data_IF_290041183326
#
_entry.id   IF_290041183326
#
_cell.length_a   1.000
_cell.length_b   1.000
_cell.length_c   1.000
_cell.angle_alpha   90.00
_cell.angle_beta   90.00
_cell.angle_gamma   90.00
#
_symmetry.space_group_name_H-M   'P 1'
#
loop_
_entity.id
_entity.type
_entity.pdbx_description
1 polymer ?
#
# COMPACT_ATOMS: atom_id res chain seq x y z
N UNK A 1 8.64 -9.74 23.14
CA UNK A 1 10.01 -9.29 22.26
C UNK A 1 9.77 -9.37 20.93
N UNK A 2 9.98 -8.99 19.65
CA UNK A 2 9.42 -9.14 18.40
C UNK A 2 10.56 -9.95 17.91
N UNK A 3 10.43 -11.27 17.48
CA UNK A 3 11.59 -11.88 17.20
C UNK A 3 11.02 -12.04 15.56
N UNK A 4 11.73 -10.97 14.71
CA UNK A 4 11.74 -11.02 13.20
C UNK A 4 12.59 -12.67 12.57
N UNK A 5 12.93 -13.23 13.02
CA UNK A 5 13.09 -14.42 12.71
C UNK A 5 12.01 -15.66 12.83
N UNK A 6 11.38 -15.50 13.31
CA UNK A 6 9.74 -16.14 12.96
C UNK A 6 8.85 -15.74 11.91
N UNK A 7 9.26 -14.76 11.13
CA UNK A 7 9.34 -14.35 10.13
C UNK A 7 10.08 -15.03 8.61
N UNK A 8 9.90 -15.98 7.48
CA UNK A 8 10.66 -16.60 6.59
C UNK A 8 10.93 -15.80 5.96
N UNK A 9 10.28 -14.19 5.73
CA UNK A 9 10.71 -13.31 4.53
C UNK A 9 11.67 -12.49 4.85
N UNK A 10 11.56 -12.62 6.65
CA UNK A 10 13.43 -11.61 6.98
C UNK A 10 14.49 -12.17 6.75
N UNK A 11 14.56 -13.73 6.46
CA UNK A 11 15.69 -13.77 5.82
C UNK A 11 16.17 -13.82 4.87
N UNK A 12 15.16 -13.26 3.70
CA UNK A 12 15.86 -12.51 2.25
C UNK A 12 15.47 -11.88 2.03
N UNK A 13 14.75 -10.75 3.20
CA UNK A 13 14.76 -9.21 3.14
C UNK A 13 14.74 -8.92 5.22
N UNK A 14 16.72 -8.85 5.13
CA UNK A 14 16.37 -8.47 6.52
C UNK A 14 16.20 -7.13 7.14
N UNK A 15 14.97 -7.22 8.12
CA UNK A 15 14.97 -5.77 9.17
C UNK A 15 16.14 -5.21 9.21
N UNK A 16 16.36 -4.17 9.21
CA UNK A 16 17.36 -3.57 9.93
C UNK A 16 17.28 -2.52 11.32
N UNK A 17 15.66 -2.32 10.92
CA UNK A 17 14.88 -1.64 12.12
C UNK A 17 13.74 -2.61 12.75
N UNK A 18 14.35 -3.80 13.33
CA UNK A 18 13.10 -4.86 13.64
C UNK A 18 11.88 -4.07 14.30
N UNK A 19 12.01 -3.31 15.03
CA UNK A 19 10.83 -2.29 15.45
C UNK A 19 10.20 -1.43 15.29
N UNK A 20 10.28 -1.27 13.30
CA UNK A 20 9.54 -0.30 12.47
C UNK A 20 8.96 -1.67 11.66
N UNK A 21 7.46 -1.24 11.42
CA UNK A 21 6.67 -1.51 9.97
C UNK A 21 8.19 -2.25 8.90
N UNK A 22 7.63 -3.28 8.43
CA UNK A 22 8.40 -3.49 7.19
C UNK A 22 7.14 -3.56 6.14
N UNK A 23 7.93 -2.90 5.03
CA UNK A 23 7.24 -2.79 3.79
C UNK A 23 7.79 -3.26 2.62
N UNK A 24 7.21 -4.99 1.86
CA UNK A 24 7.80 -5.31 0.67
C UNK A 24 6.86 -5.10 -0.12
N UNK A 25 7.33 -3.97 -1.16
CA UNK A 25 7.17 -3.70 -2.06
C UNK A 25 7.52 -2.88 -3.19
N UNK A 26 6.63 -2.64 -4.46
CA UNK A 26 7.55 -1.84 -5.43
C UNK A 26 6.90 -0.68 -6.20
N UNK A 27 7.35 0.11 -6.85
CA UNK A 27 6.61 1.92 -6.74
C UNK A 27 5.80 1.34 -8.23
N UNK A 28 4.70 0.78 -7.71
CA UNK A 28 3.10 0.44 -8.98
C UNK A 28 2.08 1.11 -8.11
N UNK A 29 1.28 1.27 -9.43
CA UNK A 29 -0.11 1.59 -8.21
C UNK A 29 -0.99 1.17 -7.15
N UNK A 30 -0.40 -0.80 -6.77
CA UNK A 30 -0.97 -0.82 -5.79
C UNK A 30 -0.13 -0.60 -4.62
N UNK A 31 0.95 -0.97 -4.65
CA UNK A 31 2.22 -0.41 -3.89
C UNK A 31 2.67 0.68 -2.99
N UNK A 32 2.19 1.96 -4.39
CA UNK A 32 2.16 3.41 -3.74
C UNK A 32 1.21 3.86 -2.78
N UNK A 33 -0.21 2.86 -2.98
CA UNK A 33 -1.05 3.21 -1.75
C UNK A 33 -0.84 3.13 -0.13
N UNK A 34 0.22 2.36 -0.09
CA UNK A 34 0.73 1.42 0.88
C UNK A 34 1.93 2.28 2.04
N UNK A 35 2.80 3.01 0.76
CA UNK A 35 3.69 3.84 0.87
C UNK A 35 3.12 5.50 1.59
N UNK A 36 2.39 5.92 0.01
CA UNK A 36 1.38 7.08 0.73
C UNK A 36 1.21 7.05 2.19
N UNK A 37 0.41 5.93 2.47
CA UNK A 37 -0.57 5.97 3.79
C UNK A 37 0.45 6.29 4.78
N UNK A 38 1.62 5.21 4.45
CA UNK A 38 2.56 5.44 5.57
C UNK A 38 3.29 6.87 5.68
N UNK A 39 3.53 7.47 4.60
CA UNK A 39 3.78 8.97 4.55
C UNK A 39 2.77 9.64 5.32
N UNK A 40 1.70 9.72 5.22
CA UNK A 40 0.89 10.86 4.97
C UNK A 40 0.29 10.40 6.91
N UNK A 41 0.37 9.70 7.57
CA UNK A 41 0.48 8.78 8.85
C UNK A 41 1.63 9.22 9.24
N UNK A 42 2.74 9.20 8.97
CA UNK A 42 3.70 9.24 9.59
C UNK A 42 4.83 8.64 10.51
N UNK A 43 3.85 7.17 10.16
CA UNK A 43 4.63 5.63 10.77
C UNK A 43 5.59 5.42 10.51
N UNK A 44 6.60 5.04 11.67
CA UNK A 44 8.33 4.76 11.22
C UNK A 44 7.64 3.19 9.92
N UNK A 45 8.57 3.46 8.90
CA UNK A 45 8.58 2.36 8.47
C UNK A 45 9.67 1.76 7.46
N UNK A 46 9.81 0.74 7.72
CA UNK A 46 11.33 0.18 6.84
C UNK A 46 10.46 -0.32 5.50
N UNK A 47 11.21 0.20 4.44
CA UNK A 47 10.90 -0.22 2.85
C UNK A 47 11.77 -1.27 2.42
N UNK A 48 11.69 -2.00 1.89
CA UNK A 48 11.66 -3.61 1.08
C UNK A 48 11.41 -3.30 -0.38
N UNK A 49 12.30 -3.18 -1.14
CA UNK A 49 12.07 -3.47 -2.40
C UNK A 49 11.64 -5.14 -2.93
N UNK A 50 11.18 -5.07 -3.81
CA UNK A 50 10.48 -6.38 -4.21
C UNK A 50 10.67 -6.42 -5.75
N UNK A 51 11.74 -6.85 -6.62
CA UNK A 51 12.06 -7.01 -7.79
C UNK A 51 10.71 -7.79 -8.51
N UNK A 52 9.74 -7.27 -8.98
CA UNK A 52 8.70 -8.62 -9.93
C UNK A 52 9.25 -8.93 -10.95
N UNK A 53 10.33 -8.04 -12.00
CA UNK A 53 11.07 -9.01 -13.22
C UNK A 53 11.79 -10.27 -12.80
N UNK A 54 12.74 -10.30 -11.19
CA UNK A 54 13.03 -11.23 -10.83
C UNK A 54 12.39 -12.35 -10.59
N UNK A 55 11.01 -12.41 -10.62
CA UNK A 55 10.19 -13.16 -10.02
C UNK A 55 10.86 -13.14 -8.40
N UNK A 56 10.54 -12.52 -7.19
CA UNK A 56 11.03 -12.67 -5.78
C UNK A 56 9.69 -12.75 -5.61
N UNK A 57 8.76 -12.24 -5.88
CA UNK A 57 7.74 -12.44 -5.16
C UNK A 57 6.55 -13.96 -5.70
N UNK A 58 7.68 -15.06 -5.69
CA UNK A 58 7.38 -16.40 -5.86
C UNK A 58 8.12 -17.09 -4.72
N UNK A 59 9.59 -16.38 -4.81
CA UNK A 59 10.16 -17.20 -3.24
C UNK A 59 9.53 -17.78 -2.22
N UNK A 60 9.79 -18.73 -1.59
CA UNK A 60 9.31 -19.34 -0.13
C UNK A 60 8.94 -18.63 0.84
N UNK A 61 9.88 -17.56 0.90
CA UNK A 61 10.43 -16.34 1.68
C UNK A 61 9.13 -15.25 1.87
N UNK A 62 8.55 -14.95 0.44
CA UNK A 62 7.55 -13.75 0.27
C UNK A 62 6.45 -14.87 0.17
N UNK A 63 6.18 -15.90 -0.30
CA UNK A 63 5.24 -16.37 -0.27
C UNK A 63 4.24 -17.33 0.85
N UNK A 64 5.76 -17.13 1.97
CA UNK A 64 5.76 -17.59 3.35
C UNK A 64 4.33 -16.47 3.85
N UNK A 65 4.64 -14.71 3.41
CA UNK A 65 4.13 -13.58 4.19
C UNK A 65 2.37 -13.05 3.41
N UNK A 66 2.59 -13.50 1.89
CA UNK A 66 1.71 -13.48 0.59
C UNK A 66 1.73 -14.90 -0.19
N UNK A 67 0.69 -15.61 0.09
CA UNK A 67 0.64 -16.88 -0.63
C UNK A 67 0.21 -16.35 -2.25
N UNK A 68 -0.39 -15.18 -2.45
CA UNK A 68 -1.26 -14.64 -3.83
C UNK A 68 0.33 -13.85 -4.39
N UNK A 69 1.26 -14.08 -3.89
CA UNK A 69 2.42 -13.60 -4.89
C UNK A 69 1.81 -12.21 -5.21
N UNK A 70 1.90 -11.43 -4.59
CA UNK A 70 1.87 -10.05 -5.18
C UNK A 70 2.29 -8.92 -4.19
N UNK A 71 2.46 -7.56 -4.34
CA UNK A 71 2.86 -6.53 -3.77
C UNK A 71 1.52 -5.47 -3.43
N UNK A 72 1.29 -5.54 -2.76
CA UNK A 72 1.95 -4.43 -1.25
C UNK A 72 1.70 -5.85 0.16
N UNK A 73 2.96 -6.19 0.79
CA UNK A 73 2.48 -6.74 1.71
C UNK A 73 3.29 -6.27 2.84
N UNK A 74 2.69 -6.33 4.25
CA UNK A 74 3.51 -5.69 5.38
C UNK A 74 3.40 -6.34 6.41
N UNK A 75 4.83 -6.40 7.17
CA UNK A 75 5.21 -7.15 8.55
C UNK A 75 4.62 -6.03 9.63
N UNK A 76 4.14 -5.91 10.85
CA UNK A 76 4.15 -4.91 11.46
C UNK A 76 4.55 -5.49 13.05
N UNK A 77 5.72 -5.11 13.39
CA UNK A 77 6.08 -6.15 14.74
C UNK A 77 5.14 -5.36 16.02
N UNK A 78 4.30 -4.62 15.80
CA UNK A 78 3.85 -4.05 17.06
C UNK A 78 2.19 -3.64 16.69
N UNK A 79 1.73 -5.28 15.96
CA UNK A 79 -0.06 -5.51 15.54
C UNK A 79 -0.92 -4.89 16.62
N UNK A 80 -2.02 -5.40 16.58
CA UNK A 80 -3.00 -5.76 17.57
C UNK A 80 -2.28 -6.50 18.69
N UNK A 81 -2.60 -6.36 20.58
CA UNK A 81 -2.31 -6.69 21.27
C UNK A 81 -0.86 -6.81 21.54
N UNK A 82 -0.31 -5.95 20.53
CA UNK A 82 1.57 -6.17 20.77
C UNK A 82 2.03 -7.33 20.15
N UNK A 83 1.37 -8.40 19.37
CA UNK A 83 1.67 -9.10 18.59
C UNK A 83 1.99 -8.61 16.79
N UNK A 84 3.27 -9.14 16.54
CA UNK A 84 3.23 -9.47 15.07
C UNK A 84 2.04 -9.62 14.51
N UNK A 85 1.73 -8.68 13.56
CA UNK A 85 1.09 -8.67 12.08
C UNK A 85 1.30 -8.60 10.52
N UNK A 86 1.49 -10.17 10.16
CA UNK A 86 1.48 -9.91 8.96
C UNK A 86 0.24 -9.71 8.13
N UNK A 87 0.43 -8.80 7.31
CA UNK A 87 -1.08 -8.20 6.24
C UNK A 87 -0.54 -8.37 4.64
N UNK A 88 -1.31 -8.56 3.96
CA UNK A 88 -1.34 -8.35 1.96
C UNK A 88 -2.79 -7.95 2.29
N UNK A 89 -2.93 -7.37 0.54
CA UNK A 89 -3.84 -6.84 0.24
C UNK A 89 -3.90 -5.12 0.35
N UNK A 90 -3.51 -4.88 -0.42
CA UNK A 90 -3.26 -2.95 -0.37
C UNK A 90 -4.48 -2.60 0.40
N UNK A 91 -5.90 -2.88 0.14
CA UNK A 91 -6.79 -2.44 0.73
C UNK A 91 -7.39 -2.79 2.09
N UNK A 92 -6.85 -3.93 2.68
CA UNK A 92 -6.52 -4.38 3.93
C UNK A 92 -5.89 -3.44 4.44
N UNK A 93 -4.62 -3.54 4.17
CA UNK A 93 -3.82 -2.45 4.64
C UNK A 93 -3.87 -1.20 4.89
N UNK A 94 -4.80 0.01 4.17
CA UNK A 94 -5.06 0.66 3.99
C UNK A 94 -6.13 1.07 5.08
N UNK A 95 -7.09 0.01 5.45
CA UNK A 95 -8.23 -0.05 6.08
C UNK A 95 -7.30 -0.16 7.95
N UNK A 96 -6.60 -0.88 8.19
CA UNK A 96 -5.61 -1.49 9.13
C UNK A 96 -4.94 -0.29 9.68
N UNK A 97 -3.83 0.35 8.62
CA UNK A 97 -2.88 1.58 8.91
C UNK A 97 -4.10 2.72 9.51
N UNK A 98 -5.05 3.16 8.83
CA UNK A 98 -6.43 3.94 9.39
C UNK A 98 -6.86 3.23 10.54
N UNK A 99 -6.97 2.93 11.09
CA UNK A 99 -7.64 2.19 12.50
C UNK A 99 -6.67 2.08 13.37
N UNK A 100 -5.24 1.64 13.20
CA UNK A 100 -4.27 1.59 13.96
C UNK A 100 -3.75 3.31 14.37
N UNK A 101 -3.90 4.12 13.42
CA UNK A 101 -3.45 5.46 13.68
C UNK A 101 -4.90 6.73 14.04
N UNK A 102 -5.72 5.69 14.09
CA UNK A 102 -7.20 6.87 14.20
C UNK A 102 -7.08 7.74 12.94
N UNK A 103 -6.28 7.99 11.95
CA UNK A 103 -6.79 8.79 11.13
C UNK A 103 -7.45 8.17 9.65
N UNK A 104 -7.52 9.46 8.37
CA UNK A 104 -8.03 9.03 7.55
C UNK A 104 -9.38 7.76 7.39
N UNK A 105 -9.73 7.36 8.27
CA UNK A 105 -10.77 6.67 8.45
C UNK A 105 -11.82 7.45 9.31
N UNK A 106 -13.24 7.50 8.89
CA UNK A 106 -14.61 8.56 9.94
C UNK A 106 -14.60 7.66 10.91
N UNK A 107 -15.08 7.92 11.82
CA UNK A 107 -15.44 7.36 13.44
C UNK A 107 -17.21 7.14 12.95
N UNK A 108 -17.39 8.06 12.45
CA UNK A 108 -19.15 8.06 12.17
C UNK A 108 -19.47 6.50 11.01
N UNK A 109 -20.37 5.62 11.66
CA UNK A 109 -21.14 4.62 10.85
C UNK A 109 -20.76 4.70 9.66
N UNK A 110 -21.95 5.45 9.54
CA UNK A 110 -22.74 5.52 8.22
C UNK A 110 -21.54 6.09 7.17
N UNK A 111 -20.62 7.03 7.71
CA UNK A 111 -19.33 7.74 6.84
C UNK A 111 -17.96 7.02 6.48
N UNK A 112 -17.96 5.73 7.50
CA UNK A 112 -16.97 4.72 7.71
C UNK A 112 -17.49 3.93 6.20
N UNK A 113 -18.89 2.98 6.66
CA UNK A 113 -19.21 2.23 5.44
C UNK A 113 -19.10 2.99 4.48
N UNK A 114 -19.25 4.19 4.15
CA UNK A 114 -18.99 4.84 2.62
C UNK A 114 -17.82 4.33 2.33
N UNK A 115 -16.68 4.80 2.90
CA UNK A 115 -15.51 5.02 3.16
C UNK A 115 -14.56 3.77 2.41
N UNK A 116 -15.23 2.70 3.36
CA UNK A 116 -14.97 1.22 3.10
C UNK A 116 -16.10 0.78 1.68
N UNK A 117 -17.27 0.96 1.13
CA UNK A 117 -17.20 1.11 -0.07
C UNK A 117 -16.56 1.36 -0.98
N UNK A 118 -15.90 2.39 -0.89
CA UNK A 118 -15.38 3.88 -2.24
C UNK A 118 -13.83 3.03 -2.33
N UNK A 119 -13.24 2.18 -0.99
CA UNK A 119 -12.14 1.21 -1.16
C UNK A 119 -12.21 0.34 -2.16
N UNK A 120 -13.25 -0.48 -1.83
CA UNK A 120 -13.92 -1.88 -2.93
C UNK A 120 -14.14 -1.60 -3.84
N UNK A 121 -15.08 -0.66 -4.29
CA UNK A 121 -14.84 0.06 -5.30
C UNK A 121 -13.39 0.24 -6.20
N UNK A 122 -12.68 0.85 -5.50
CA UNK A 122 -11.39 0.71 -6.11
C UNK A 122 -10.53 -0.47 -6.33
N UNK A 123 -10.18 -1.37 -5.45
CA UNK A 123 -9.66 -2.69 -5.50
C UNK A 123 -10.65 -3.95 -6.62
N UNK A 124 -11.88 -3.66 -6.90
CA UNK A 124 -12.63 -4.59 -7.67
C UNK A 124 -12.84 -3.72 -9.12
N UNK A 125 -12.78 -2.63 -9.08
CA UNK A 125 -13.42 -2.04 -10.40
C UNK A 125 -11.88 -1.40 -11.69
N UNK A 126 -11.32 -0.58 -10.39
CA UNK A 126 -9.82 0.48 -10.48
C UNK A 126 -8.61 -0.06 -10.79
N UNK A 127 -8.32 -0.85 -9.79
CA UNK A 127 -7.40 -1.90 -9.79
C UNK A 127 -7.07 -2.69 -10.93
N UNK A 128 -7.73 -3.48 -11.36
CA UNK A 128 -8.23 -4.20 -12.74
C UNK A 128 -7.93 -3.87 -13.72
N UNK A 129 -8.99 -2.77 -14.11
CA UNK A 129 -8.78 -2.32 -15.13
C UNK A 129 -7.30 -1.28 -15.51
N UNK A 130 -6.73 -1.08 -14.81
CA UNK A 130 -5.10 -0.53 -14.75
C UNK A 130 -4.36 -1.33 -14.83
N UNK A 131 -4.30 -2.66 -14.66
CA UNK A 131 -3.64 -3.75 -14.63
C UNK A 131 -3.96 -4.19 -15.83
N UNK A 132 -4.75 -4.33 -16.52
CA UNK A 132 -5.12 -5.39 -17.88
C UNK A 132 -4.55 -3.80 -19.11
N UNK A 133 -4.37 -3.17 -18.64
CA UNK A 133 -3.57 -1.97 -19.56
C UNK A 133 -1.94 -2.23 -19.82
N UNK A 134 -1.58 -2.69 -18.79
CA UNK A 134 -0.55 -3.33 -18.18
C UNK A 134 0.41 -4.77 -19.22
N UNK A 135 -0.54 -5.80 -19.24
CA UNK A 135 -0.35 -6.78 -19.55
C UNK A 135 -1.01 -6.65 -21.12
N UNK A 136 -1.74 -5.84 -21.94
CA UNK A 136 -2.27 -5.60 -23.49
C UNK A 136 -1.15 -5.41 -24.53
N UNK A 137 -0.16 -5.90 -24.43
CA UNK A 137 0.28 -5.51 -25.92
C UNK A 137 0.33 -6.55 -26.71
N UNK A 138 0.11 -7.96 -26.37
CA UNK A 138 -0.12 -9.01 -27.56
C UNK A 138 -1.34 -10.21 -27.08
N UNK A 139 -2.82 -9.42 -27.29
CA UNK A 139 -3.63 -10.23 -27.58
C UNK A 139 -4.74 -10.08 -28.86
N UNK A 140 -5.06 -11.01 -29.92
CA UNK A 140 -5.49 -10.41 -31.07
C UNK A 140 -6.94 -10.10 -30.64
N UNK A 141 -8.16 -10.33 -29.96
CA UNK A 141 -9.20 -10.41 -29.41
C UNK A 141 -9.52 -9.00 -28.57
N UNK A 142 -9.97 -8.56 -29.72
CA UNK A 142 -10.62 -7.14 -29.61
C UNK A 142 -12.01 -6.83 -28.44
N UNK A 143 -12.17 -7.33 -27.19
CA UNK A 143 -13.64 -7.11 -26.31
C UNK A 143 -13.40 -5.40 -26.19
N UNK A 144 -14.11 -4.80 -27.05
CA UNK A 144 -14.47 -3.51 -27.03
C UNK A 144 -15.60 -2.92 -25.64
N UNK A 145 -16.05 -4.03 -25.29
CA UNK A 145 -17.17 -3.58 -24.15
C UNK A 145 -16.41 -3.46 -22.66
N UNK A 146 -14.81 -3.81 -22.84
CA UNK A 146 -14.40 -3.70 -21.66
C UNK A 146 -13.49 -2.84 -21.28
N UNK A 147 -12.88 -1.90 -22.97
CA UNK A 147 -12.10 -0.89 -23.18
C UNK A 147 -12.92 0.03 -23.29
N UNK A 148 -14.23 0.57 -23.78
CA UNK A 148 -15.46 1.51 -23.12
C UNK A 148 -15.67 2.02 -21.57
N UNK A 149 -15.55 0.42 -20.94
CA UNK A 149 -15.96 0.53 -19.40
C UNK A 149 -13.98 1.20 -19.05
N UNK A 150 -12.97 1.01 -18.81
CA UNK A 150 -12.27 0.80 -18.46
C UNK A 150 -11.53 2.35 -18.90
N UNK A 151 -11.94 3.05 -20.00
CA UNK A 151 -12.00 4.61 -20.87
C UNK A 151 -12.72 5.61 -20.05
N UNK A 152 -14.11 5.06 -19.61
CA UNK A 152 -14.94 5.90 -18.43
C UNK A 152 -14.35 5.92 -17.13
N UNK A 153 -13.86 5.06 -16.86
CA UNK A 153 -13.28 5.11 -15.56
C UNK A 153 -11.95 6.12 -15.83
N UNK A 154 -11.36 5.67 -16.52
CA UNK A 154 -10.41 6.87 -16.46
C UNK A 154 -10.21 8.51 -17.08
N UNK A 155 -11.54 8.57 -17.61
CA UNK A 155 -11.72 9.93 -17.38
C UNK A 155 -12.29 9.95 -16.18
N UNK A 156 -13.16 9.49 -15.48
CA UNK A 156 -14.09 9.92 -13.82
C UNK A 156 -12.38 10.38 -12.63
N UNK A 157 -11.17 9.48 -12.98
CA UNK A 157 -10.36 9.43 -12.40
C UNK A 157 -9.32 10.58 -12.63
N UNK A 158 -9.35 11.16 -13.94
CA UNK A 158 -8.64 12.04 -14.41
C UNK A 158 -9.48 13.59 -13.61
N UNK A 159 -10.55 13.56 -13.03
CA UNK A 159 -11.16 14.47 -13.47
C UNK A 159 -11.11 14.43 -11.74
N UNK A 160 -10.94 13.10 -10.81
CA UNK A 160 -10.81 13.01 -9.58
C UNK A 160 -8.94 13.52 -9.10
N UNK A 161 -8.13 13.24 -10.00
CA UNK A 161 -6.57 13.85 -10.07
C UNK A 161 -6.72 15.06 -10.08
N UNK A 162 -7.08 15.72 -10.83
CA UNK A 162 -7.08 17.13 -11.03
C UNK A 162 -7.33 17.89 -9.77
N UNK A 163 -8.17 17.63 -9.19
CA UNK A 163 -7.93 17.89 -7.20
C UNK A 163 -6.99 17.40 -6.36
N UNK A 164 -5.75 16.51 -7.68
CA UNK A 164 -4.45 16.02 -6.23
C UNK A 164 -3.16 16.70 -7.48
N UNK A 165 -2.84 17.81 -6.76
CA UNK A 165 -1.78 18.68 -7.63
C UNK A 165 -0.40 17.34 -7.06
N UNK A 166 0.30 17.55 -8.68
CA UNK A 166 1.81 17.01 -8.43
C UNK A 166 2.89 17.93 -8.06
N UNK A 167 3.72 16.71 -7.35
CA UNK A 167 4.43 17.36 -6.11
C UNK A 167 5.82 16.92 -5.09
N UNK A 168 6.24 15.47 -5.97
CA UNK A 168 6.73 14.72 -5.23
C UNK A 168 7.95 14.27 -6.54
N UNK A 169 9.44 14.46 -5.70
CA UNK A 169 10.28 13.78 -6.53
C UNK A 169 11.17 13.09 -5.93
N UNK A 170 11.89 12.13 -6.13
CA UNK A 170 12.69 11.53 -5.92
C UNK A 170 14.35 12.23 -5.86
N UNK A 171 15.02 12.15 -4.23
CA UNK A 171 16.33 13.11 -3.76
C UNK A 171 16.77 11.41 -3.10
N UNK A 172 17.95 11.20 -3.82
CA UNK A 172 18.63 10.22 -3.22
C UNK A 172 18.22 9.17 -2.62
N UNK A 173 17.40 8.52 -3.30
CA UNK A 173 17.03 7.36 -3.12
C UNK A 173 15.58 7.53 -1.51
N UNK A 174 15.23 8.56 -1.40
CA UNK A 174 14.45 8.51 -0.69
C UNK A 174 13.76 9.98 -1.17
N UNK A 175 12.04 9.92 -0.94
CA UNK A 175 11.06 10.63 -1.37
C UNK A 175 11.01 11.56 -0.57
N UNK A 176 10.72 13.01 -0.72
CA UNK A 176 10.90 14.18 0.07
C UNK A 176 10.10 15.19 -0.67
N UNK A 177 8.67 15.67 -0.12
CA UNK A 177 8.07 16.75 -0.59
C UNK A 177 8.62 17.97 -0.80
N UNK A 178 8.80 19.05 -2.03
CA UNK A 178 9.22 19.87 -2.07
C UNK A 178 8.67 21.72 -1.25
N UNK A 179 7.42 20.96 -0.38
CA UNK A 179 6.70 22.30 0.47
C UNK A 179 6.56 21.54 1.29
N UNK A 180 6.59 22.07 2.45
CA UNK A 180 5.97 21.24 3.60
C UNK A 180 4.42 22.11 3.96
N UNK A 181 3.86 20.94 3.95
CA UNK A 181 1.99 21.58 4.66
C UNK A 181 2.35 21.46 6.06
N UNK A 182 1.46 22.52 6.75
CA UNK A 182 1.22 22.44 8.29
C UNK A 182 0.42 21.47 8.33
N UNK A 183 1.05 20.11 8.78
CA UNK A 183 0.62 18.86 9.61
C UNK A 183 1.76 18.58 10.63
N UNK A 184 1.17 18.87 12.11
CA UNK A 184 2.06 18.94 13.32
C UNK A 184 2.46 16.76 13.21
N UNK A 185 3.95 17.07 13.54
CA UNK A 185 4.47 15.97 13.67
C UNK A 185 3.55 15.18 15.06
N UNK A 186 3.58 14.22 14.93
CA UNK A 186 3.20 13.03 16.10
C UNK A 186 4.39 13.06 17.06
N UNK A 187 4.52 13.85 18.13
CA UNK A 187 5.49 13.50 19.40
C UNK A 187 5.10 12.83 19.78
N UNK A 188 5.69 11.76 20.41
CA UNK A 188 6.00 10.44 21.38
C UNK A 188 5.48 11.00 23.16
N UNK A 189 4.79 9.97 23.35
CA UNK A 189 3.69 10.29 24.44
C UNK A 189 2.44 9.59 24.86
N UNK A 190 2.91 8.18 24.94
CA UNK A 190 1.70 6.97 25.32
C UNK A 190 2.72 6.38 26.75
N UNK A 191 2.68 6.80 28.15
CA UNK A 191 2.83 6.56 29.30
C UNK A 191 1.47 7.10 30.03
N UNK A 192 0.95 6.07 30.65
CA UNK A 192 0.36 5.64 31.57
C UNK A 192 -1.15 5.48 31.54
#
# INVERSE_FOLDING_TARGET
>A
MFDATEFPITRRWPAQHPERLQLYSLPTPNGVKVSIMLEETGLPYEAHLIDIGQNETWTPEFLSLNPNGKIPAILDPAGPDGKPLALFESGAILLYLAEKCGEFLPQDPVQRIETIQWVFFQMAAVGRCSASSASSTNSPDGNTKTSARCSAIRKSLSACSACWKPGWKTVNGSWARTTPSPISPCSAGCAT
#
